data_IF_383991767092
#
_entry.id   IF_383991767092
#
_cell.length_a   1.000
_cell.length_b   1.000
_cell.length_c   1.000
_cell.angle_alpha   90.00
_cell.angle_beta   90.00
_cell.angle_gamma   90.00
#
_symmetry.space_group_name_H-M   'P 1'
#
loop_
_entity.id
_entity.type
_entity.pdbx_description
1 polymer ?
#
# COMPACT_ATOMS: atom_id res chain seq x y z
N UNK A 1 3.08 12.79 -21.02
CA UNK A 1 2.83 11.47 -20.84
C UNK A 1 2.85 11.28 -19.49
N UNK A 2 1.80 10.94 -18.98
CA UNK A 2 1.84 10.13 -17.42
C UNK A 2 2.81 8.88 -17.68
N UNK A 3 4.03 9.02 -16.87
CA UNK A 3 4.66 7.73 -16.33
C UNK A 3 3.69 7.06 -16.08
N UNK A 4 3.69 5.66 -16.12
CA UNK A 4 2.88 4.47 -15.20
C UNK A 4 3.41 4.28 -13.80
N UNK A 5 2.50 4.41 -12.88
CA UNK A 5 2.88 3.87 -11.45
C UNK A 5 4.24 3.03 -11.22
N UNK A 6 4.86 2.75 -10.74
CA UNK A 6 5.55 2.54 -10.39
C UNK A 6 6.27 1.63 -9.22
N UNK A 7 6.28 0.98 -8.93
CA UNK A 7 6.88 0.24 -7.51
C UNK A 7 8.20 0.49 -7.08
N UNK A 8 7.60 0.90 -5.60
CA UNK A 8 9.38 1.39 -5.04
C UNK A 8 9.63 0.18 -4.14
N UNK A 9 11.08 0.05 -4.08
CA UNK A 9 11.30 -1.27 -3.69
C UNK A 9 12.99 -0.67 -2.75
N UNK A 10 12.64 -1.40 -1.93
CA UNK A 10 14.33 -1.74 -0.74
C UNK A 10 14.94 -2.20 -1.63
N UNK A 11 16.27 -2.03 -1.05
CA UNK A 11 17.85 -2.79 -2.16
C UNK A 11 17.33 -3.99 -1.96
N UNK A 12 16.94 -4.80 -1.10
CA UNK A 12 16.64 -6.19 -0.54
C UNK A 12 15.32 -6.82 -1.50
N UNK A 13 14.58 -6.45 -1.79
CA UNK A 13 13.78 -6.72 -2.87
C UNK A 13 13.92 -6.21 -4.23
N UNK A 14 14.96 -5.44 -4.67
CA UNK A 14 15.17 -5.12 -6.10
C UNK A 14 15.61 -6.53 -6.91
N UNK A 15 15.73 -7.62 -6.77
CA UNK A 15 16.24 -8.93 -6.95
C UNK A 15 14.94 -9.31 -7.67
N UNK A 16 13.70 -8.79 -7.23
CA UNK A 16 12.39 -9.45 -7.64
C UNK A 16 11.91 -8.21 -9.25
N UNK A 17 12.68 -7.24 -9.21
CA UNK A 17 11.81 -6.18 -10.21
C UNK A 17 12.04 -6.79 -11.58
N UNK A 18 13.16 -7.74 -12.26
CA UNK A 18 13.14 -7.95 -13.40
C UNK A 18 12.29 -9.04 -13.81
N UNK A 19 11.76 -9.91 -12.98
CA UNK A 19 11.00 -10.99 -12.87
C UNK A 19 9.10 -10.56 -12.93
N UNK A 20 9.41 -9.13 -11.83
CA UNK A 20 7.95 -8.68 -12.14
C UNK A 20 7.71 -8.24 -13.79
N UNK A 21 8.89 -7.04 -14.03
CA UNK A 21 7.94 -6.28 -15.57
C UNK A 21 7.87 -7.51 -16.65
N UNK A 22 8.33 -8.78 -16.48
CA UNK A 22 8.25 -10.26 -17.31
C UNK A 22 6.86 -10.47 -17.46
N UNK A 23 6.36 -10.97 -16.05
CA UNK A 23 4.95 -10.91 -15.36
C UNK A 23 4.20 -9.53 -15.93
N UNK A 24 3.94 -8.80 -15.89
CA UNK A 24 3.52 -7.92 -16.67
C UNK A 24 2.95 -7.80 -17.62
N UNK A 25 4.52 -8.04 -18.16
CA UNK A 25 4.48 -8.04 -20.22
C UNK A 25 3.47 -9.10 -20.24
N UNK A 26 3.90 -10.57 -19.63
CA UNK A 26 2.85 -11.72 -20.45
C UNK A 26 1.31 -11.82 -19.62
N UNK A 27 0.93 -11.23 -19.07
CA UNK A 27 -0.30 -11.01 -18.18
C UNK A 27 -1.08 -9.97 -18.99
N UNK A 28 -0.54 -9.01 -20.01
CA UNK A 28 -1.17 -8.13 -20.92
C UNK A 28 -1.75 -6.86 -19.41
N UNK A 29 -0.91 -6.97 -18.44
CA UNK A 29 -1.81 -5.72 -17.26
C UNK A 29 -1.54 -4.67 -17.10
N UNK A 30 -0.06 -4.64 -18.06
CA UNK A 30 0.00 -2.73 -18.51
C UNK A 30 -1.15 -2.59 -18.90
N UNK A 31 -1.73 -2.67 -19.50
CA UNK A 31 -3.27 -2.00 -20.47
C UNK A 31 -4.15 -2.32 -19.81
N UNK A 32 -4.27 -3.07 -18.14
CA UNK A 32 -5.34 -3.15 -17.63
C UNK A 32 -4.93 -1.79 -16.73
N UNK A 33 -3.45 -1.87 -16.40
CA UNK A 33 -3.03 -0.66 -15.10
C UNK A 33 -3.46 0.74 -16.18
N UNK A 34 -3.05 1.01 -17.14
CA UNK A 34 -3.35 2.14 -17.82
C UNK A 34 -4.98 2.43 -17.69
N UNK A 35 -6.01 1.36 -18.05
CA UNK A 35 -7.03 1.76 -18.00
C UNK A 35 -7.83 1.92 -16.64
N UNK A 36 -7.02 1.40 -15.62
CA UNK A 36 -7.68 1.77 -14.38
C UNK A 36 -7.28 3.12 -13.86
N UNK A 37 -6.03 3.76 -14.09
CA UNK A 37 -5.19 5.37 -14.25
C UNK A 37 -5.92 5.74 -15.19
N UNK A 38 -6.55 5.63 -16.07
CA UNK A 38 -7.07 6.64 -16.90
C UNK A 38 -8.81 6.96 -16.23
N UNK A 39 -9.21 6.00 -15.93
CA UNK A 39 -10.92 5.77 -15.15
C UNK A 39 -10.85 6.30 -13.48
N UNK A 40 -9.40 5.95 -12.79
CA UNK A 40 -9.28 6.89 -11.81
C UNK A 40 -8.53 7.96 -11.28
N UNK A 41 -8.57 8.82 -12.65
CA UNK A 41 -8.45 10.25 -12.51
C UNK A 41 -10.12 11.19 -12.68
N UNK A 42 -10.63 10.47 -12.58
CA UNK A 42 -11.98 11.06 -12.15
C UNK A 42 -12.28 11.27 -11.05
N UNK A 43 -11.93 12.06 -9.88
CA UNK A 43 -12.08 12.12 -8.94
C UNK A 43 -11.78 13.52 -8.25
N UNK A 44 -11.95 14.44 -9.00
CA UNK A 44 -10.98 15.93 -8.34
C UNK A 44 -11.75 16.63 -7.26
N UNK A 45 -13.11 15.57 -6.57
CA UNK A 45 -13.98 15.79 -5.58
C UNK A 45 -13.42 15.78 -3.99
N UNK A 46 -11.66 15.41 -3.97
CA UNK A 46 -11.35 14.60 -2.88
C UNK A 46 -10.92 15.86 -2.06
N UNK A 47 -10.82 17.23 -2.62
CA UNK A 47 -10.32 18.49 -1.61
C UNK A 47 -11.13 19.05 -0.44
N UNK A 48 -12.27 18.24 -0.11
CA UNK A 48 -13.04 18.87 0.55
C UNK A 48 -13.14 18.32 1.99
N UNK A 49 -12.40 18.04 2.78
CA UNK A 49 -12.72 18.00 3.96
C UNK A 49 -11.02 18.57 4.70
N UNK A 50 -10.82 19.50 5.40
CA UNK A 50 -9.71 20.34 5.95
C UNK A 50 -10.11 20.83 7.11
N UNK A 51 -9.99 20.24 8.22
CA UNK A 51 -9.77 20.67 9.56
C UNK A 51 -8.40 20.43 10.39
N UNK A 52 -7.72 21.12 10.76
CA UNK A 52 -7.53 20.97 12.34
C UNK A 52 -5.92 20.04 12.26
N UNK A 53 -5.12 19.76 11.50
CA UNK A 53 -3.88 19.72 11.96
C UNK A 53 -2.18 20.36 11.49
N UNK A 54 -2.66 20.83 9.87
CA UNK A 54 -1.82 20.52 9.20
C UNK A 54 -2.00 23.03 9.08
N UNK A 55 -2.45 23.45 9.91
CA UNK A 55 -2.59 24.66 9.93
C UNK A 55 -1.35 25.37 10.22
N UNK A 56 -0.12 25.03 10.98
CA UNK A 56 1.08 25.81 10.85
C UNK A 56 2.26 25.14 10.43
N UNK A 57 2.43 24.10 9.54
CA UNK A 57 3.75 23.58 9.38
C UNK A 57 3.67 23.18 7.47
N UNK A 58 2.90 23.50 6.94
CA UNK A 58 2.52 22.94 5.40
C UNK A 58 3.84 22.76 4.71
N UNK A 59 5.11 23.16 4.82
CA UNK A 59 6.50 23.02 4.36
C UNK A 59 6.92 21.49 4.90
N UNK A 60 6.59 21.63 6.26
CA UNK A 60 7.23 20.16 7.09
C UNK A 60 6.18 18.87 7.01
N UNK A 61 5.08 18.89 6.32
CA UNK A 61 4.01 17.79 6.43
C UNK A 61 4.52 17.00 5.61
N UNK A 62 5.46 17.06 4.43
CA UNK A 62 5.69 15.77 3.56
C UNK A 62 6.92 15.02 4.83
N UNK A 63 7.58 15.72 5.06
CA UNK A 63 8.91 15.16 6.20
C UNK A 63 8.39 14.06 7.36
N UNK A 64 7.15 15.18 8.20
CA UNK A 64 6.49 14.59 9.39
C UNK A 64 5.94 13.09 8.75
N UNK A 65 5.13 13.39 7.60
CA UNK A 65 4.37 12.24 7.10
C UNK A 65 5.33 11.08 6.74
N UNK A 66 6.53 11.07 5.91
CA UNK A 66 7.75 10.31 6.06
C UNK A 66 8.59 9.79 7.06
N UNK A 67 8.69 10.43 8.58
CA UNK A 67 8.76 9.93 9.53
C UNK A 67 7.28 8.82 10.10
N UNK A 68 6.76 9.01 9.84
CA UNK A 68 5.58 8.51 10.45
C UNK A 68 5.11 7.19 9.65
N UNK A 69 5.18 7.42 8.51
CA UNK A 69 5.30 5.66 7.73
C UNK A 69 6.59 4.86 7.65
N UNK A 70 7.71 5.65 7.85
CA UNK A 70 8.75 4.98 8.28
C UNK A 70 8.16 4.26 9.59
N UNK A 71 8.14 4.62 10.60
CA UNK A 71 8.01 4.42 11.74
C UNK A 71 6.42 3.19 11.64
N UNK A 72 5.40 3.64 11.33
CA UNK A 72 4.74 2.44 10.98
C UNK A 72 4.66 0.89 10.62
N UNK A 73 5.82 1.07 9.24
CA UNK A 73 6.30 0.07 8.99
C UNK A 73 6.79 -0.55 9.86
N UNK A 74 8.31 -0.01 10.79
CA UNK A 74 8.84 -0.59 11.82
C UNK A 74 7.77 -1.37 12.84
N UNK A 75 6.98 -0.51 13.33
CA UNK A 75 6.30 -1.35 14.07
C UNK A 75 5.46 -2.58 13.92
N UNK A 76 4.79 -2.29 12.59
CA UNK A 76 4.51 -3.50 12.36
C UNK A 76 4.97 -4.95 12.34
N UNK A 77 6.17 -4.36 11.35
CA UNK A 77 7.07 -5.73 11.39
C UNK A 77 8.07 -5.83 12.18
N UNK A 78 7.62 -5.21 13.19
CA UNK A 78 8.47 -5.36 15.29
C UNK A 78 7.40 -6.64 15.88
N UNK A 79 5.93 -6.24 15.52
CA UNK A 79 5.79 -6.85 16.11
C UNK A 79 5.25 -8.37 15.40
N UNK A 80 6.03 -8.82 14.51
CA UNK A 80 5.61 -10.15 13.97
C UNK A 80 7.25 -10.65 13.27
N UNK A 81 8.17 -10.05 14.22
CA UNK A 81 9.46 -10.49 13.29
C UNK A 81 9.90 -11.84 14.15
N UNK A 82 9.12 -12.21 14.77
CA UNK A 82 9.42 -14.03 15.18
C UNK A 82 8.77 -15.29 14.20
N UNK A 83 7.54 -14.06 13.59
CA UNK A 83 7.31 -14.73 12.29
C UNK A 83 7.29 -14.72 10.96
N UNK A 84 8.33 -15.73 10.45
CA UNK A 84 9.10 -15.57 9.10
C UNK A 84 7.90 -15.21 7.89
N UNK A 85 6.66 -15.66 8.16
CA UNK A 85 5.27 -15.66 6.97
C UNK A 85 4.92 -14.22 6.57
N UNK A 86 4.83 -12.85 7.67
CA UNK A 86 4.64 -11.85 6.93
C UNK A 86 5.57 -10.72 6.41
N UNK A 87 4.23 -10.19 5.42
CA UNK A 87 5.04 -9.56 4.43
C UNK A 87 4.31 -7.94 3.84
N UNK A 88 5.08 -7.10 4.11
CA UNK A 88 4.50 -5.55 4.61
C UNK A 88 4.53 -4.91 2.80
N UNK A 89 3.45 -4.19 2.73
CA UNK A 89 3.19 -3.57 1.53
C UNK A 89 2.30 -2.04 2.15
N UNK A 90 3.20 -1.19 1.13
CA UNK A 90 2.37 0.06 1.74
C UNK A 90 1.84 0.97 -0.10
N UNK A 91 0.53 1.77 0.72
CA UNK A 91 -0.14 2.10 0.00
C UNK A 91 -0.62 3.40 0.04
N UNK A 92 -0.70 4.72 -0.60
CA UNK A 92 -0.84 5.90 -0.62
C UNK A 92 -0.73 6.68 -1.80
N UNK A 93 -1.83 7.64 -1.74
CA UNK A 93 -2.15 8.04 -3.31
C UNK A 93 -1.25 9.32 -3.11
N UNK A 94 -1.06 10.19 -2.35
CA UNK A 94 0.35 10.96 -2.51
C UNK A 94 1.73 10.47 -2.80
N UNK A 95 1.98 11.62 -3.45
CA UNK A 95 3.59 11.07 -3.48
C UNK A 95 4.63 11.68 -2.96
N UNK A 96 4.35 12.99 -2.32
CA UNK A 96 5.45 14.26 -1.99
C UNK A 96 6.50 13.79 -0.56
N UNK A 97 5.85 12.78 0.06
CA UNK A 97 6.42 12.75 1.15
C UNK A 97 7.97 11.41 0.75
N UNK A 98 7.73 11.14 -0.39
CA UNK A 98 8.48 10.12 -1.30
C UNK A 98 9.81 10.06 -0.97
N UNK A 99 10.07 11.15 -1.42
CA UNK A 99 11.56 11.81 -0.93
C UNK A 99 12.21 11.80 0.13
N UNK A 100 11.78 12.56 1.42
CA UNK A 100 11.63 12.19 2.63
C UNK A 100 12.16 11.00 3.15
N UNK A 101 11.16 10.10 2.50
CA UNK A 101 10.89 8.49 3.12
C UNK A 101 11.91 7.77 2.56
N UNK A 102 12.33 7.88 1.32
CA UNK A 102 13.80 7.23 0.65
C UNK A 102 15.10 7.63 1.36
N UNK A 103 15.10 8.63 1.58
CA UNK A 103 16.20 9.41 2.57
C UNK A 103 16.66 8.52 3.95
N UNK A 104 15.23 8.16 4.64
CA UNK A 104 15.16 7.86 5.74
C UNK A 104 15.44 6.29 5.51
N UNK A 105 15.09 5.23 4.50
CA UNK A 105 15.17 4.12 4.07
C UNK A 105 16.62 4.14 3.78
N UNK A 106 17.17 4.62 3.51
CA UNK A 106 18.88 4.82 3.06
C UNK A 106 20.04 5.09 3.60
N UNK A 107 19.41 5.93 5.06
CA UNK A 107 20.30 5.79 6.07
C UNK A 107 19.84 4.66 7.02
N UNK A 108 18.90 4.22 7.10
CA UNK A 108 18.56 3.38 8.07
C UNK A 108 17.44 2.13 7.20
N UNK A 109 18.08 1.12 7.13
CA UNK A 109 16.94 0.26 6.18
C UNK A 109 15.68 -0.43 7.15
N UNK A 110 14.78 -0.51 6.19
CA UNK A 110 13.21 -0.78 6.96
C UNK A 110 13.78 -2.57 6.36
N UNK A 111 13.18 -3.20 7.48
CA UNK A 111 13.60 -5.19 7.34
C UNK A 111 13.19 -5.56 6.60
N UNK A 112 13.64 -6.71 6.09
CA UNK A 112 13.64 -7.50 4.80
C UNK A 112 11.96 -8.06 4.92
N UNK A 113 11.20 -7.98 5.86
CA UNK A 113 9.70 -8.13 5.87
C UNK A 113 8.75 -7.26 4.67
N UNK A 114 9.27 -5.96 4.62
CA UNK A 114 8.70 -5.35 3.77
C UNK A 114 9.33 -5.30 2.06
N UNK A 115 8.27 -5.01 1.31
CA UNK A 115 8.35 -5.02 0.00
C UNK A 115 7.94 -4.36 -0.90
N UNK A 116 7.66 -3.25 -0.39
CA UNK A 116 7.35 -1.91 -1.29
C UNK A 116 6.56 -1.20 -1.17
N UNK A 117 6.20 0.15 -1.76
CA UNK A 117 4.89 1.06 -2.02
C UNK A 117 4.56 1.44 -3.31
N UNK A 118 3.58 1.74 -3.75
CA UNK A 118 2.77 2.49 -4.49
C UNK A 118 1.99 3.41 -4.37
N UNK A 119 2.11 4.02 -5.25
CA UNK A 119 0.58 5.70 -5.42
C UNK A 119 -0.10 4.96 -6.07
N UNK A 120 -0.62 3.56 -6.37
CA UNK A 120 -1.87 3.22 -7.42
C UNK A 120 -1.84 1.69 -6.46
N UNK A 121 -3.34 1.50 -6.21
CA UNK A 121 -3.44 0.61 -5.29
C UNK A 121 -3.99 -0.68 -6.70
N UNK A 122 -3.68 -0.74 -7.34
CA UNK A 122 -4.07 -1.71 -8.38
C UNK A 122 -2.80 -2.42 -8.90
N UNK A 123 -1.65 -1.66 -9.29
CA UNK A 123 -0.31 -1.54 -9.64
C UNK A 123 0.58 -2.49 -8.32
N UNK A 124 -0.03 -1.88 -7.06
CA UNK A 124 0.29 -2.91 -6.19
C UNK A 124 -0.27 -4.25 -5.50
N UNK A 125 -1.64 -4.57 -6.23
CA UNK A 125 -2.15 -5.57 -6.15
C UNK A 125 -1.46 -6.46 -6.92
N UNK A 126 -0.92 -6.39 -8.07
CA UNK A 126 -0.56 -7.23 -9.14
C UNK A 126 1.21 -7.19 -8.57
N UNK A 127 1.75 -6.52 -7.87
CA UNK A 127 2.82 -6.42 -7.57
C UNK A 127 2.71 -8.00 -6.19
N UNK A 128 1.59 -7.47 -5.40
CA UNK A 128 1.33 -8.55 -4.78
C UNK A 128 0.94 -9.77 -5.00
N UNK A 129 0.31 -10.06 -5.95
CA UNK A 129 -0.02 -11.19 -6.50
C UNK A 129 1.38 -11.80 -7.13
N UNK A 130 2.39 -10.84 -8.01
CA UNK A 130 3.88 -11.64 -8.54
C UNK A 130 4.39 -11.99 -7.27
N UNK A 131 4.80 -11.54 -6.06
CA UNK A 131 5.23 -11.80 -5.23
C UNK A 131 4.89 -13.40 -4.54
N UNK A 132 3.46 -13.37 -4.52
CA UNK A 132 2.83 -14.83 -3.51
C UNK A 132 3.21 -16.03 -4.86
N UNK A 133 3.03 -15.11 -5.95
CA UNK A 133 3.40 -16.77 -7.12
C UNK A 133 4.78 -17.27 -6.88
N UNK A 134 5.49 -15.87 -6.67
CA UNK A 134 7.24 -16.50 -7.00
C UNK A 134 7.20 -17.05 -5.44
N UNK A 135 6.63 -17.10 -4.11
CA UNK A 135 6.81 -17.85 -3.28
C UNK A 135 6.20 -18.71 -2.85
N UNK A 136 5.02 -19.02 -3.49
CA UNK A 136 4.55 -20.65 -4.21
C UNK A 136 5.42 -21.27 -4.43
N UNK A 137 5.91 -20.92 -5.82
CA UNK A 137 6.82 -21.43 -6.84
C UNK A 137 8.28 -22.13 -6.09
N UNK A 138 9.02 -21.07 -5.02
CA UNK A 138 9.74 -21.07 -4.56
C UNK A 138 9.77 -22.46 -3.43
N UNK A 139 8.85 -22.91 -3.30
CA UNK A 139 8.24 -23.75 -1.74
C UNK A 139 8.60 -23.39 -0.48
N UNK A 140 8.85 -22.33 -0.30
CA UNK A 140 9.86 -21.74 1.21
C UNK A 140 8.69 -21.44 2.57
N UNK A 141 7.62 -20.35 1.61
CA UNK A 141 6.54 -20.34 2.84
C UNK A 141 5.21 -20.69 2.41
N UNK A 142 5.38 -20.97 0.92
CA UNK A 142 3.37 -21.41 0.06
C UNK A 142 2.60 -20.81 0.49
N UNK A 143 1.58 -21.32 0.72
CA UNK A 143 0.35 -20.63 1.07
C UNK A 143 -0.27 -19.81 2.71
N UNK A 144 0.95 -20.20 2.97
CA UNK A 144 1.03 -19.98 4.66
C UNK A 144 1.19 -18.27 4.71
N UNK A 145 1.99 -17.79 3.90
CA UNK A 145 2.09 -16.56 3.69
C UNK A 145 1.48 -15.72 3.94
N UNK A 146 1.48 -14.49 4.55
CA UNK A 146 0.49 -13.10 5.30
C UNK A 146 0.44 -11.71 4.82
N UNK A 147 -0.12 -11.53 3.56
CA UNK A 147 0.46 -10.22 3.38
C UNK A 147 -0.34 -9.21 4.30
N UNK A 148 0.36 -8.26 4.74
CA UNK A 148 -0.11 -6.79 5.40
C UNK A 148 0.27 -5.80 4.44
N UNK A 149 -1.43 -5.00 3.58
CA UNK A 149 -1.57 -4.01 3.43
C UNK A 149 -1.66 -2.92 4.15
N UNK A 150 -0.12 -2.01 4.23
CA UNK A 150 -0.37 -0.47 5.35
C UNK A 150 -1.42 0.59 4.23
N UNK A 151 -2.15 1.22 4.75
CA UNK A 151 -2.37 2.22 4.32
C UNK A 151 -2.49 3.58 5.37
N UNK A 152 -1.12 4.15 5.19
CA UNK A 152 -0.86 5.23 6.63
C UNK A 152 -2.03 6.45 6.07
N UNK A 153 -2.08 7.03 6.77
CA UNK A 153 -2.96 8.45 6.74
C UNK A 153 -2.64 10.10 7.48
N UNK A 154 -2.60 10.46 6.94
CA UNK A 154 -2.03 12.16 7.73
C UNK A 154 -3.94 12.87 7.73
N UNK A 155 -4.56 12.61 6.86
CA UNK A 155 -5.69 12.98 6.58
C UNK A 155 -6.95 12.16 6.77
N UNK A 156 -8.27 12.29 6.41
CA UNK A 156 -9.42 10.80 5.75
C UNK A 156 -9.22 11.05 4.76
N UNK A 157 -8.93 9.34 3.94
CA UNK A 157 -8.50 8.86 2.95
C UNK A 157 -10.08 8.23 2.87
N UNK A 158 -11.04 8.08 1.89
CA UNK A 158 -11.87 7.72 1.03
C UNK A 158 -11.58 7.27 -0.38
N UNK A 159 -12.19 5.87 -0.66
CA UNK A 159 -11.42 5.42 -1.90
C UNK A 159 -13.39 5.08 -1.74
N UNK A 160 -13.95 5.66 -3.33
CA UNK A 160 -15.52 5.55 -3.26
C UNK A 160 -15.77 4.29 -3.86
N UNK A 161 -14.57 4.43 -5.14
CA UNK A 161 -15.01 3.01 -6.29
C UNK A 161 -14.84 1.78 -5.45
N UNK A 162 -15.45 1.07 -6.00
CA UNK A 162 -16.18 -0.47 -6.06
C UNK A 162 -15.00 -0.72 -6.30
N UNK A 163 -14.52 -1.70 -5.01
CA UNK A 163 -12.84 -2.43 -5.15
C UNK A 163 -13.16 -3.69 -4.36
N UNK A 164 -12.46 -5.17 -5.12
CA UNK A 164 -12.61 -6.26 -4.29
C UNK A 164 -11.01 -6.82 -4.58
N UNK A 165 -10.26 -7.04 -3.42
CA UNK A 165 -9.44 -7.94 -3.68
C UNK A 165 -9.30 -8.93 -4.07
N UNK A 166 -8.13 -9.61 -5.38
CA UNK A 166 -8.34 -11.03 -5.70
C UNK A 166 -8.10 -12.13 -4.71
N UNK A 167 -9.00 -13.14 -4.51
CA UNK A 167 -8.83 -13.67 -3.48
C UNK A 167 -7.16 -14.75 -3.53
N UNK A 168 -6.71 -14.38 -4.94
CA UNK A 168 -4.71 -14.94 -5.08
C UNK A 168 -4.24 -14.02 -4.23
N UNK A 169 -4.78 -12.86 -3.57
CA UNK A 169 -3.73 -12.25 -2.69
C UNK A 169 -4.03 -12.91 -0.93
N UNK A 170 -4.87 -13.69 -0.82
CA UNK A 170 -5.51 -14.41 0.45
C UNK A 170 -3.79 -15.22 1.43
N UNK A 171 -3.54 -15.19 2.23
CA UNK A 171 -4.29 -14.52 3.40
C UNK A 171 -3.58 -13.10 3.55
N UNK A 172 -4.78 -12.56 3.58
CA UNK A 172 -4.55 -10.86 3.59
C UNK A 172 -4.98 -10.09 4.72
N UNK A 173 -4.58 -9.23 4.95
CA UNK A 173 -5.04 -8.10 6.28
C UNK A 173 -4.41 -6.73 5.44
N UNK A 174 -5.20 -5.94 5.74
CA UNK A 174 -5.42 -3.96 5.49
C UNK A 174 -5.79 -4.14 6.41
N UNK A 175 -4.54 -2.81 6.77
CA UNK A 175 -4.54 -2.42 8.17
C UNK A 175 -4.25 0.07 7.79
N UNK A 176 -5.64 0.31 7.97
CA UNK A 176 -5.27 1.83 8.15
C UNK A 176 -4.99 2.49 9.29
N UNK A 177 -5.14 3.54 9.29
CA UNK A 177 -4.64 4.45 10.35
C UNK A 177 -5.68 5.23 11.12
N UNK A 178 -5.85 4.60 13.27
CA UNK A 178 -6.63 4.67 14.09
C UNK A 178 -6.15 6.44 14.46
N UNK A 179 -6.92 7.11 14.91
CA UNK A 179 -6.22 8.13 15.79
C UNK A 179 -7.81 8.74 16.47
N UNK A 180 -7.95 8.98 17.97
CA UNK A 180 -8.64 8.98 18.62
C UNK A 180 -9.84 8.46 18.57
N UNK A 181 -9.88 6.77 18.40
CA UNK A 181 -10.89 5.97 18.12
C UNK A 181 -11.75 5.69 16.56
N UNK A 182 -11.14 7.15 15.64
CA UNK A 182 -11.74 7.22 14.28
C UNK A 182 -10.91 6.56 13.44
N UNK A 183 -11.18 6.19 12.72
CA UNK A 183 -10.62 5.47 11.02
C UNK A 183 -10.29 6.36 10.35
N UNK A 184 -9.41 6.88 9.91
CA UNK A 184 -8.54 7.50 9.19
C UNK A 184 -8.67 7.10 7.20
N UNK A 185 -9.51 6.09 7.30
CA UNK A 185 -9.37 5.33 6.06
C UNK A 185 -10.88 4.56 6.14
N UNK A 186 -10.91 5.09 4.59
CA UNK A 186 -13.08 4.68 4.18
C UNK A 186 -12.52 3.87 3.22
N UNK A 187 -13.21 2.72 2.88
CA UNK A 187 -12.93 2.23 1.59
C UNK A 187 -14.63 1.00 1.03
N UNK A 188 -14.98 1.67 -0.07
CA UNK A 188 -15.96 0.48 -0.69
C UNK A 188 -15.16 -0.75 -1.14
N UNK A 189 -15.66 -1.21 -0.15
CA UNK A 189 -15.06 -3.15 -0.37
C UNK A 189 -16.18 -3.69 -0.60
N UNK A 190 -16.15 -4.60 -1.41
CA UNK A 190 -16.90 -5.84 -1.68
C UNK A 190 -16.22 -7.32 -0.91
N UNK A 191 -16.60 -7.96 -0.40
CA UNK A 191 -16.35 -9.14 -0.26
C UNK A 191 -14.77 -9.24 1.13
N UNK A 192 -15.42 -7.92 1.49
CA UNK A 192 -13.95 -8.34 2.64
C UNK A 192 -14.05 -9.08 4.12
N UNK A 193 -13.85 -9.98 4.22
CA UNK A 193 -14.10 -10.59 5.38
C UNK A 193 -13.86 -9.64 6.87
N UNK A 194 -14.47 -9.40 7.78
CA UNK A 194 -14.23 -9.00 9.27
C UNK A 194 -13.21 -8.99 9.63
N UNK A 195 -12.26 -10.28 9.97
CA UNK A 195 -10.83 -10.17 10.22
C UNK A 195 -9.97 -9.73 9.40
N UNK A 196 -10.26 -9.44 7.92
CA UNK A 196 -9.07 -9.19 6.95
C UNK A 196 -9.15 -7.40 7.09
N UNK A 197 -9.94 -6.76 8.16
CA UNK A 197 -9.79 -5.21 7.84
C UNK A 197 -9.34 -5.00 9.90
N UNK A 198 -8.57 -4.10 10.01
CA UNK A 198 -8.01 -3.32 11.11
C UNK A 198 -7.66 -2.07 11.19
N UNK A 199 -8.74 -1.25 11.44
CA UNK A 199 -8.60 0.45 11.23
C UNK A 199 -9.06 0.74 9.99
N UNK A 200 -9.65 -0.24 9.13
CA UNK A 200 -10.67 0.58 8.02
C UNK A 200 -11.80 0.14 8.18
N UNK A 201 -12.93 1.28 7.98
CA UNK A 201 -13.97 2.04 7.55
C UNK A 201 -14.42 1.43 6.10
N UNK A 202 -15.71 0.27 6.04
CA UNK A 202 -16.80 0.21 4.88
C UNK A 202 -17.52 1.78 4.60
N UNK A 203 -16.82 2.07 3.66
CA UNK A 203 -17.88 3.47 2.62
C UNK A 203 -18.59 2.66 1.71
N UNK A 204 -19.88 3.17 2.11
CA UNK A 204 -21.39 2.83 1.47
C UNK A 204 -21.64 4.29 0.65
N UNK A 205 -22.07 3.96 -0.33
CA UNK A 205 -22.92 5.39 -1.05
C UNK A 205 -24.02 6.13 0.17
N UNK A 206 -24.01 7.01 0.44
CA UNK A 206 -25.15 7.69 1.58
C UNK A 206 -26.34 7.14 0.33
#
# INVERSE_FOLDING_TARGET
SDAMPTIKLIISQMKYLAAFNTFVAAAGVATQIVQVYQNSQMNEELRGIRNELVAHTGLEAPEIFAKQVYRYIRTMTQDTRDSPEHFYFVYHPDNDWHGAFGELVERRPLPASYFGMCNSLDMLCVWMQFIRNAFVRNGKWGKRVVFHLLIPAYRSLVIKEPFKFSESLQPLRIHGFIAGGDSYVKMNLYGAEENMLDGIDIWRKP
#
